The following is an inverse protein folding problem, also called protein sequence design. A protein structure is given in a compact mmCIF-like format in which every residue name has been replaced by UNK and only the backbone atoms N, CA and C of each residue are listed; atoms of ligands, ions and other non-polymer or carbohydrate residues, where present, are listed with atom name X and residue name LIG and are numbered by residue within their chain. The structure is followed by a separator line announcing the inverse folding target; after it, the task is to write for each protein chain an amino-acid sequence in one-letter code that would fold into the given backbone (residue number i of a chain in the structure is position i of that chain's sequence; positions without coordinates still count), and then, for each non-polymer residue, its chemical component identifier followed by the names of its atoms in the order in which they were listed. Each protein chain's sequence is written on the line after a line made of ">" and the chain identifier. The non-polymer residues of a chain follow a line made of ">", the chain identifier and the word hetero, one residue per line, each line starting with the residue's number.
data_IF_375213923303
#
_entry.id   IF_375213923303
#
_cell.length_a   1.000
_cell.length_b   1.000
_cell.length_c   1.000
_cell.angle_alpha   90.00
_cell.angle_beta   90.00
_cell.angle_gamma   90.00
#
_symmetry.space_group_name_H-M   'P 1'
#
loop_
_entity.id
_entity.type
_entity.pdbx_description
1 polymer ?
#
# COMPACT_ATOMS: atom_id res chain seq x y z
N UNK A 1 13.20 -16.07 -24.10
CA UNK A 1 13.81 -14.51 -24.25
C UNK A 1 12.05 -14.09 -24.31
N UNK A 2 11.54 -12.94 -24.03
CA UNK A 2 10.34 -12.21 -23.68
C UNK A 2 10.68 -10.88 -24.61
N UNK A 3 9.05 -10.63 -24.95
CA UNK A 3 9.20 -9.72 -26.29
C UNK A 3 9.50 -7.71 -25.59
N UNK A 4 8.96 -7.80 -24.18
CA UNK A 4 9.12 -6.74 -23.17
C UNK A 4 8.73 -6.66 -21.85
N UNK A 5 8.51 -5.92 -21.10
CA UNK A 5 8.38 -5.87 -20.12
C UNK A 5 7.76 -4.06 -19.22
N UNK A 6 6.76 -4.35 -18.58
CA UNK A 6 6.28 -2.75 -17.86
C UNK A 6 6.38 -3.21 -16.29
N UNK A 7 6.79 -2.15 -15.45
CA UNK A 7 6.91 -2.17 -13.92
C UNK A 7 6.36 -0.56 -13.47
N UNK A 8 5.59 -0.51 -12.38
CA UNK A 8 5.60 0.08 -11.93
C UNK A 8 6.40 0.68 -10.45
N UNK A 9 7.07 -1.02 -10.27
CA UNK A 9 7.79 -0.88 -8.86
C UNK A 9 9.43 -1.14 -9.32
N UNK A 10 10.23 -0.69 -8.37
CA UNK A 10 11.80 -0.57 -9.02
C UNK A 10 12.07 -1.25 -7.77
N UNK A 11 13.83 -2.14 -7.33
CA UNK A 11 14.66 -2.19 -6.41
C UNK A 11 15.95 -1.89 -6.81
N UNK A 12 16.57 -0.77 -6.28
CA UNK A 12 16.13 0.25 -5.07
C UNK A 12 15.01 1.30 -5.84
N UNK A 13 14.05 1.79 -4.93
CA UNK A 13 13.09 2.91 -5.67
C UNK A 13 13.84 4.54 -5.58
N UNK A 14 14.01 5.53 -6.09
CA UNK A 14 13.55 5.43 -7.98
C UNK A 14 14.53 4.31 -8.35
N UNK A 15 14.42 3.95 -9.57
CA UNK A 15 15.50 3.36 -10.13
C UNK A 15 16.12 4.48 -10.87
N UNK A 16 17.97 3.85 -10.45
CA UNK A 16 19.11 4.37 -11.15
C UNK A 16 19.05 5.02 -12.43
N UNK A 17 19.33 6.39 -12.62
CA UNK A 17 19.23 7.14 -14.14
C UNK A 17 19.97 6.49 -15.01
N UNK A 18 21.26 5.55 -14.48
CA UNK A 18 22.18 5.06 -15.56
C UNK A 18 22.27 3.25 -15.52
N UNK A 19 20.46 2.92 -15.04
CA UNK A 19 20.61 1.63 -14.92
C UNK A 19 20.25 1.48 -16.51
N UNK A 20 20.96 0.35 -16.67
CA UNK A 20 20.72 -0.47 -18.20
C UNK A 20 19.44 -0.65 -18.85
N UNK A 21 18.03 -0.95 -17.62
CA UNK A 21 16.91 -1.25 -18.08
C UNK A 21 16.44 -0.10 -19.09
N UNK A 22 16.91 1.47 -18.20
CA UNK A 22 15.69 2.46 -18.56
C UNK A 22 17.10 2.63 -20.27
N UNK A 23 18.17 1.86 -20.60
CA UNK A 23 17.98 2.08 -22.14
C UNK A 23 17.54 1.20 -23.20
N UNK A 24 16.65 0.46 -22.98
CA UNK A 24 15.95 -0.94 -23.55
C UNK A 24 14.05 -0.16 -24.26
N UNK A 25 14.25 -0.53 -25.89
CA UNK A 25 13.16 0.27 -25.91
C UNK A 25 12.20 -0.67 -25.32
N UNK A 26 12.43 -1.71 -25.18
CA UNK A 26 11.11 -2.46 -25.03
C UNK A 26 10.77 -2.61 -23.32
N UNK A 27 11.09 -1.78 -22.58
CA UNK A 27 11.08 -1.84 -21.21
C UNK A 27 10.49 -0.21 -20.69
N UNK A 28 9.18 -0.55 -20.40
CA UNK A 28 8.51 0.49 -19.96
C UNK A 28 8.22 0.64 -18.18
N UNK A 29 9.04 1.87 -17.68
CA UNK A 29 8.71 2.39 -16.06
C UNK A 29 7.98 3.40 -15.73
N UNK A 30 6.70 3.19 -15.02
CA UNK A 30 6.34 4.35 -13.90
C UNK A 30 7.09 4.33 -12.53
N UNK A 31 6.78 5.40 -12.15
CA UNK A 31 7.00 6.21 -10.74
C UNK A 31 6.16 5.42 -9.22
N UNK A 32 5.85 4.18 -9.53
CA UNK A 32 5.50 3.77 -8.29
C UNK A 32 4.27 4.16 -8.10
N UNK A 33 3.25 4.51 -9.78
CA UNK A 33 1.93 5.29 -9.67
C UNK A 33 0.60 4.80 -9.75
N UNK A 34 0.93 3.39 -9.36
CA UNK A 34 -0.33 2.49 -10.14
C UNK A 34 -1.40 2.47 -8.84
N UNK A 35 -0.95 3.16 -7.96
CA UNK A 35 -1.93 3.36 -6.29
C UNK A 35 -2.87 4.89 -7.19
N UNK A 36 -2.31 5.24 -8.23
CA UNK A 36 -3.01 7.44 -7.87
C UNK A 36 -4.18 7.39 -9.40
N UNK A 37 -5.32 7.32 -8.67
CA UNK A 37 -6.31 8.07 -8.97
C UNK A 37 -7.38 9.09 -8.09
N UNK A 38 -7.92 10.18 -8.71
CA UNK A 38 -8.44 11.05 -8.00
C UNK A 38 -9.37 10.16 -7.09
N UNK A 39 -10.99 9.09 -7.65
CA UNK A 39 -11.19 8.56 -6.13
C UNK A 39 -10.34 7.70 -5.48
N UNK A 40 -9.26 6.59 -5.65
CA UNK A 40 -8.13 5.67 -4.70
C UNK A 40 -7.14 6.93 -4.03
N UNK A 41 -7.09 8.01 -4.25
CA UNK A 41 -6.72 8.71 -3.52
C UNK A 41 -7.10 9.51 -2.48
N UNK A 42 -8.40 10.01 -2.71
CA UNK A 42 -9.49 10.27 -1.60
C UNK A 42 -10.27 8.51 -0.81
N UNK A 43 -10.08 7.68 -0.95
CA UNK A 43 -10.24 6.80 -0.60
C UNK A 43 -9.35 6.53 0.40
N UNK A 44 -7.97 6.56 -0.10
CA UNK A 44 -6.38 6.29 0.69
C UNK A 44 -5.97 7.05 1.84
N UNK A 45 -6.46 8.59 1.73
CA UNK A 45 -6.83 9.18 2.85
C UNK A 45 -7.74 9.25 3.93
N UNK A 46 -9.54 8.94 3.28
CA UNK A 46 -10.40 8.74 4.32
C UNK A 46 -10.56 7.41 4.94
N UNK A 47 -9.83 6.31 4.41
CA UNK A 47 -9.83 5.08 4.96
C UNK A 47 -9.23 4.69 6.29
N UNK A 48 -8.10 4.82 6.55
CA UNK A 48 -7.36 4.70 7.79
C UNK A 48 -8.30 6.11 9.22
N UNK A 49 -8.70 6.59 8.73
CA UNK A 49 -9.65 7.51 9.86
C UNK A 49 -10.50 6.81 10.24
N UNK A 50 -11.59 6.22 9.35
CA UNK A 50 -12.82 5.47 9.55
C UNK A 50 -12.30 4.01 10.08
N UNK A 51 -11.14 3.47 9.77
CA UNK A 51 -10.77 2.54 10.56
C UNK A 51 -10.26 2.92 12.23
N UNK A 52 -9.93 3.76 12.21
CA UNK A 52 -9.57 4.54 13.76
C UNK A 52 -11.05 4.90 14.37
N UNK A 53 -11.96 5.39 14.37
CA UNK A 53 -13.00 5.50 14.33
C UNK A 53 -14.16 4.09 14.83
N UNK A 54 -13.72 2.83 13.93
CA UNK A 54 -14.61 1.81 13.92
C UNK A 54 -13.90 0.71 15.11
N UNK A 55 -12.05 1.17 15.33
CA UNK A 55 -11.67 0.25 17.02
C UNK A 55 -12.34 1.04 17.98
N UNK A 56 -12.75 2.99 17.78
CA UNK A 56 -12.63 3.20 19.12
C UNK A 56 -14.31 2.87 19.34
N UNK A 57 -15.21 2.15 18.19
CA UNK A 57 -16.26 1.70 18.84
C UNK A 57 -16.86 0.49 18.97
N UNK A 58 -15.16 0.04 19.63
CA UNK A 58 -14.80 -1.23 19.69
C UNK A 58 -15.53 -2.86 18.28
N UNK A 59 -14.91 -2.29 17.37
CA UNK A 59 -15.28 -2.69 16.22
C UNK A 59 -13.42 -3.15 15.49
N UNK A 60 -13.33 -4.34 14.54
CA UNK A 60 -12.56 -4.55 14.21
C UNK A 60 -12.06 -4.45 12.81
N UNK A 61 -10.88 -3.50 12.24
CA UNK A 61 -10.96 -2.77 11.02
C UNK A 61 -11.28 -3.64 9.92
N UNK A 62 -11.61 -3.05 9.12
CA UNK A 62 -12.07 -3.97 7.81
C UNK A 62 -10.38 -4.23 7.28
N UNK A 63 -10.01 -5.59 6.98
CA UNK A 63 -9.29 -5.76 6.47
C UNK A 63 -7.97 -6.13 7.81
N UNK A 64 -8.63 -6.26 8.88
CA UNK A 64 -7.31 -6.64 10.02
C UNK A 64 -6.50 -7.63 9.42
N UNK A 65 -5.23 -7.31 8.78
CA UNK A 65 -3.84 -8.15 8.82
C UNK A 65 -3.38 -9.10 9.84
N UNK A 66 -3.22 -8.29 11.22
CA UNK A 66 -2.72 -9.35 12.18
C UNK A 66 -3.98 -9.48 13.13
N UNK A 67 -4.38 -10.74 13.27
CA UNK A 67 -5.62 -11.08 13.91
C UNK A 67 -5.52 -11.17 15.36
N UNK A 68 -4.50 -11.73 15.58
CA UNK A 68 -3.74 -12.08 16.71
C UNK A 68 -3.49 -11.31 17.54
N UNK A 69 -3.19 -9.91 17.03
CA UNK A 69 -3.25 -8.39 18.28
C UNK A 69 -4.98 -8.52 18.84
N UNK A 70 -5.57 -8.97 18.34
CA UNK A 70 -6.72 -8.41 19.25
C UNK A 70 -6.77 -8.86 20.73
N UNK A 71 -6.39 -9.95 20.81
CA UNK A 71 -6.13 -10.58 22.62
C UNK A 71 -5.12 -9.10 23.34
N UNK A 72 -3.76 -9.03 22.59
CA UNK A 72 -3.12 -7.68 23.48
C UNK A 72 -3.55 -6.49 23.24
N UNK A 73 -4.76 -6.12 22.29
CA UNK A 73 -5.07 -4.98 22.55
C UNK A 73 -6.78 -4.95 23.48
N UNK A 74 -7.25 -6.14 23.64
CA UNK A 74 -8.41 -6.50 24.81
C UNK A 74 -7.56 -6.23 25.91
N UNK A 75 -6.51 -7.11 26.07
CA UNK A 75 -5.84 -6.77 27.64
C UNK A 75 -5.28 -5.52 27.63
N UNK A 76 -5.19 -4.84 26.93
CA UNK A 76 -4.88 -2.89 27.12
C UNK A 76 -5.53 -2.23 27.52
N UNK A 77 -6.93 -2.48 26.60
CA UNK A 77 -7.80 -1.34 26.10
C UNK A 77 -9.32 -1.91 26.58
N UNK A 78 -10.14 -2.67 26.87
CA UNK A 78 -10.92 -4.11 27.07
C UNK A 78 -11.85 -3.29 28.18
N UNK A 79 -11.24 -2.44 28.48
CA UNK A 79 -12.11 -1.68 29.96
C UNK A 79 -12.90 -0.86 29.68
N UNK A 80 -12.77 -0.12 28.51
CA UNK A 80 -13.74 0.91 28.19
C UNK A 80 -15.11 0.32 26.94
#
# INVERSE_FOLDING_TARGET
>A
MIMGAAVDVTEPEPIKIDDPLLTLDNFIVTAHSGHFSIPAFTELTHRPAREVVRVFKGEWPVGLLNPEVKEKFRQKWGGY
#
